data_IF_846695848639
#
_entry.id   IF_846695848639
#
_cell.length_a   1.000
_cell.length_b   1.000
_cell.length_c   1.000
_cell.angle_alpha   90.00
_cell.angle_beta   90.00
_cell.angle_gamma   90.00
#
_symmetry.space_group_name_H-M   'P 1'
#
loop_
_entity.id
_entity.type
_entity.pdbx_description
1 polymer ?
#
# COMPACT_ATOMS: atom_id res chain seq x y z
N UNK A 1 -10.08 2.15 19.37
CA UNK A 1 -9.72 0.47 18.36
C UNK A 1 -10.41 -0.36 18.28
N UNK A 2 -11.34 0.05 19.71
CA UNK A 2 -12.03 -1.76 19.88
C UNK A 2 -12.75 -1.22 18.56
N UNK A 3 -14.10 0.15 18.61
CA UNK A 3 -14.82 0.11 17.48
C UNK A 3 -14.41 0.06 16.16
N UNK A 4 -13.29 0.34 15.87
CA UNK A 4 -12.96 -0.03 14.78
C UNK A 4 -12.18 -1.32 14.17
N UNK A 5 -12.49 -1.83 15.20
CA UNK A 5 -11.73 -3.60 14.61
C UNK A 5 -13.45 -4.23 14.66
N UNK A 6 -14.56 -3.79 15.55
CA UNK A 6 -16.08 -4.38 15.68
C UNK A 6 -16.65 -3.57 14.34
N UNK A 7 -15.99 -2.18 13.69
CA UNK A 7 -17.16 -1.94 12.57
C UNK A 7 -16.63 -2.54 11.67
N UNK A 8 -15.08 -2.69 11.36
CA UNK A 8 -14.72 -3.79 10.33
C UNK A 8 -15.19 -5.47 9.82
N UNK A 9 -15.18 -5.81 10.85
CA UNK A 9 -15.83 -7.32 11.16
C UNK A 9 -17.33 -6.98 10.80
N UNK A 10 -18.23 -6.39 11.26
CA UNK A 10 -19.70 -6.57 11.15
C UNK A 10 -19.83 -5.58 9.25
N UNK A 11 -18.89 -4.67 8.93
CA UNK A 11 -18.78 -4.44 7.57
C UNK A 11 -18.60 -5.74 6.43
N UNK A 12 -17.22 -5.89 7.07
CA UNK A 12 -16.55 -7.10 6.06
C UNK A 12 -16.62 -6.53 4.84
N UNK A 13 -15.75 -5.51 4.44
CA UNK A 13 -15.40 -4.77 3.07
C UNK A 13 -14.38 -5.63 2.30
N UNK A 14 -14.92 -5.44 0.99
CA UNK A 14 -14.12 -5.84 0.13
C UNK A 14 -13.20 -5.35 -0.83
N UNK A 15 -13.06 -4.04 -0.59
CA UNK A 15 -11.51 -2.93 -0.58
C UNK A 15 -11.51 -2.30 0.74
N UNK A 16 -10.31 -2.39 1.23
CA UNK A 16 -9.84 -2.11 2.00
C UNK A 16 -8.23 -1.57 2.05
N UNK A 17 -8.28 -0.21 2.22
CA UNK A 17 -7.22 0.11 2.45
C UNK A 17 -7.21 0.43 4.14
N UNK A 18 -5.36 0.27 4.12
CA UNK A 18 -5.33 0.86 5.58
C UNK A 18 -3.61 1.46 5.32
N UNK A 19 -3.10 2.08 6.31
CA UNK A 19 -1.75 2.96 6.62
C UNK A 19 -1.25 1.85 7.42
N UNK A 20 0.11 1.77 7.27
CA UNK A 20 1.00 1.05 7.84
C UNK A 20 0.95 0.76 8.99
N UNK A 21 0.59 2.04 9.92
CA UNK A 21 0.28 1.89 11.46
C UNK A 21 -1.29 0.95 11.62
N UNK A 22 -1.90 0.56 11.07
CA UNK A 22 -2.83 0.05 11.24
C UNK A 22 -2.79 -1.66 10.85
N UNK A 23 -1.86 -1.74 9.92
CA UNK A 23 -1.69 -3.33 9.66
C UNK A 23 0.05 -3.56 10.96
N UNK A 24 0.36 -2.96 11.15
CA UNK A 24 1.18 -3.43 12.65
C UNK A 24 0.26 -3.59 14.24
N UNK A 25 -1.16 -3.00 14.20
CA UNK A 25 -1.85 -3.03 15.22
C UNK A 25 -2.62 -4.54 14.94
N UNK A 26 -2.83 -4.50 13.23
CA UNK A 26 -3.82 -5.73 13.32
C UNK A 26 -2.94 -7.28 13.64
N UNK A 27 -1.49 -6.92 13.24
CA UNK A 27 -0.33 -8.32 13.29
C UNK A 27 -0.31 -8.11 15.17
N UNK A 28 -0.26 -7.18 15.41
CA UNK A 28 0.02 -7.42 17.21
C UNK A 28 -0.94 -7.86 17.83
N UNK A 29 -2.39 -7.49 17.13
CA UNK A 29 -3.60 -8.09 18.04
C UNK A 29 -3.72 -9.56 17.73
N UNK A 30 -3.86 -10.03 16.39
CA UNK A 30 -3.36 -11.16 16.23
C UNK A 30 -2.01 -12.06 17.33
N UNK A 31 -0.91 -11.78 17.38
CA UNK A 31 0.43 -12.03 17.80
C UNK A 31 -0.24 -12.20 19.07
N UNK A 32 -0.74 -11.15 20.12
CA UNK A 32 -0.79 -11.47 20.96
C UNK A 32 -2.23 -12.62 21.93
N UNK A 33 -3.20 -13.03 20.54
CA UNK A 33 -3.56 -13.80 21.51
C UNK A 33 -2.93 -15.35 20.79
N UNK A 34 -1.99 -14.93 19.76
CA UNK A 34 -1.29 -16.57 19.12
C UNK A 34 -0.01 -16.26 18.93
N UNK A 35 0.89 -16.51 20.08
CA UNK A 35 2.49 -15.78 19.73
C UNK A 35 3.06 -16.49 18.57
N UNK A 36 3.74 -15.93 18.02
CA UNK A 36 4.40 -16.19 16.90
C UNK A 36 4.91 -17.64 16.15
N UNK A 37 5.51 -17.76 17.49
CA UNK A 37 6.19 -19.67 17.08
C UNK A 37 4.73 -21.14 17.21
N UNK A 38 3.50 -20.50 17.89
CA UNK A 38 2.52 -21.09 17.54
C UNK A 38 1.81 -21.10 16.46
N UNK A 39 1.68 -19.56 15.84
CA UNK A 39 1.02 -19.46 14.67
C UNK A 39 1.69 -20.46 13.78
N UNK A 40 2.93 -19.77 13.41
CA UNK A 40 4.24 -20.93 12.35
C UNK A 40 4.08 -22.05 12.44
N UNK A 41 3.78 -22.55 13.44
CA UNK A 41 3.58 -24.45 13.79
C UNK A 41 2.27 -24.73 13.39
N UNK A 42 1.06 -24.05 13.14
CA UNK A 42 -0.61 -24.31 13.07
C UNK A 42 -0.79 -24.00 11.53
N UNK A 43 0.49 -22.91 11.28
CA UNK A 43 0.33 -22.99 9.44
C UNK A 43 1.16 -24.02 8.93
N UNK A 44 1.98 -25.00 9.49
CA UNK A 44 2.56 -26.17 8.60
C UNK A 44 1.83 -27.28 8.24
N UNK A 45 0.35 -27.30 9.37
CA UNK A 45 -0.46 -28.39 9.63
C UNK A 45 -1.55 -28.23 8.15
N UNK A 46 -1.51 -29.08 7.06
CA UNK A 46 -2.29 -28.19 5.99
C UNK A 46 -3.64 -28.61 6.55
N UNK A 47 -4.28 -29.17 7.00
CA UNK A 47 -6.05 -29.45 7.49
C UNK A 47 -6.19 -28.34 8.13
N UNK A 48 -5.37 -27.72 9.13
CA UNK A 48 -5.41 -26.82 10.26
C UNK A 48 -5.42 -25.42 9.77
N UNK A 49 -4.41 -25.33 8.56
CA UNK A 49 -4.03 -24.11 7.99
C UNK A 49 -5.19 -23.53 7.67
N UNK A 50 -6.14 -23.58 7.06
CA UNK A 50 -7.08 -23.36 6.46
C UNK A 50 -8.01 -22.98 7.41
N UNK A 51 -8.39 -23.90 8.16
CA UNK A 51 -9.47 -23.30 9.15
C UNK A 51 -8.88 -22.03 9.94
N UNK A 52 -7.44 -21.97 10.18
CA UNK A 52 -7.16 -20.97 11.13
C UNK A 52 -6.67 -19.58 10.16
N UNK A 53 -6.53 -19.54 8.98
CA UNK A 53 -6.75 -18.72 7.98
C UNK A 53 -7.73 -17.95 7.97
N UNK A 54 -8.97 -18.65 7.71
CA UNK A 54 -10.54 -18.44 7.86
C UNK A 54 -10.53 -17.23 9.02
N UNK A 55 -10.31 -18.04 10.31
CA UNK A 55 -10.73 -17.57 11.51
C UNK A 55 -10.20 -16.49 11.84
N UNK A 56 -8.44 -16.55 11.61
CA UNK A 56 -7.71 -15.32 11.41
C UNK A 56 -8.63 -14.30 10.46
N UNK A 57 -8.62 -14.11 9.13
CA UNK A 57 -9.67 -13.38 8.52
C UNK A 57 -10.87 -12.87 8.75
N UNK A 58 -11.67 -13.68 9.42
CA UNK A 58 -12.78 -13.05 9.70
C UNK A 58 -12.73 -12.44 10.87
N UNK A 59 -11.98 -12.66 11.73
CA UNK A 59 -11.62 -11.97 13.13
C UNK A 59 -11.00 -10.45 13.08
N UNK A 60 -10.30 -10.43 11.61
CA UNK A 60 -9.87 -9.04 11.14
C UNK A 60 -10.69 -8.54 10.49
N UNK A 61 -12.12 -8.69 10.35
CA UNK A 61 -13.33 -8.32 9.42
C UNK A 61 -13.26 -8.32 7.75
N UNK A 62 -11.87 -9.18 7.29
CA UNK A 62 -11.11 -9.13 5.65
C UNK A 62 -12.16 -10.65 5.28
N UNK A 63 -12.45 -11.40 5.74
CA UNK A 63 -12.75 -12.98 4.85
C UNK A 63 -13.60 -12.29 3.31
N UNK A 64 -14.19 -11.22 3.36
CA UNK A 64 -14.87 -10.89 1.63
C UNK A 64 -14.09 -9.63 1.05
N UNK A 65 -12.31 -9.44 1.78
CA UNK A 65 -11.59 -8.24 0.89
C UNK A 65 -10.88 -8.90 -0.32
N UNK A 66 -11.10 -8.23 -1.19
CA UNK A 66 -10.58 -8.63 -2.62
C UNK A 66 -9.24 -8.21 -2.73
N UNK A 67 -9.29 -6.37 -2.49
CA UNK A 67 -8.48 -5.76 -2.40
C UNK A 67 -7.97 -5.06 -1.21
N UNK A 68 -6.55 -5.56 -1.09
CA UNK A 68 -5.88 -5.06 0.16
C UNK A 68 -5.02 -4.11 -0.28
N UNK A 69 -5.23 -3.01 0.34
CA UNK A 69 -4.34 -2.06 -0.05
C UNK A 69 -3.54 -1.34 1.11
N UNK A 70 -2.07 -0.59 0.82
CA UNK A 70 -1.27 0.00 2.06
C UNK A 70 -0.80 1.00 1.42
N UNK A 71 -0.96 2.32 2.01
CA UNK A 71 -0.34 3.50 1.27
C UNK A 71 0.03 4.59 2.16
N UNK A 72 -0.03 5.83 1.79
CA UNK A 72 0.63 7.21 2.22
C UNK A 72 1.95 7.12 3.14
N UNK A 73 2.45 5.69 3.40
CA UNK A 73 4.22 5.95 4.00
C UNK A 73 4.42 4.16 3.76
N UNK A 74 5.36 3.98 3.85
CA UNK A 74 6.46 2.58 3.52
C UNK A 74 5.68 1.81 4.47
N UNK A 75 5.14 0.70 4.02
CA UNK A 75 4.73 -0.85 5.24
C UNK A 75 6.49 -1.55 5.30
N UNK A 76 6.53 -1.88 6.68
CA UNK A 76 7.78 -2.52 6.90
C UNK A 76 8.00 -4.03 6.01
N UNK A 77 8.91 -4.82 5.47
CA UNK A 77 8.91 -5.67 4.05
C UNK A 77 8.51 -6.94 5.35
N UNK A 78 8.96 -7.16 6.53
CA UNK A 78 8.44 -8.08 7.36
C UNK A 78 6.85 -8.17 7.83
N UNK A 79 6.50 -7.22 7.64
CA UNK A 79 4.67 -6.89 7.81
C UNK A 79 4.03 -7.70 6.71
N UNK A 80 4.35 -7.52 5.46
CA UNK A 80 3.80 -8.08 4.51
C UNK A 80 4.34 -9.23 4.20
N UNK A 81 5.64 -9.76 4.49
CA UNK A 81 5.49 -11.03 4.88
C UNK A 81 4.69 -12.14 5.60
N UNK A 82 4.89 -11.68 6.80
CA UNK A 82 4.06 -12.03 7.80
C UNK A 82 2.26 -12.16 7.10
N UNK A 83 1.83 -11.32 6.41
CA UNK A 83 0.61 -11.22 6.51
C UNK A 83 -0.03 -12.35 5.12
N UNK A 84 1.61 -12.31 4.05
CA UNK A 84 1.43 -13.31 3.06
C UNK A 84 1.31 -14.61 3.48
N UNK A 85 1.81 -14.56 4.70
CA UNK A 85 1.76 -15.71 5.04
C UNK A 85 0.86 -16.49 5.87
N UNK A 86 -0.39 -15.98 6.26
CA UNK A 86 -1.53 -16.08 6.35
C UNK A 86 -3.11 -15.88 5.09
N UNK A 87 -2.40 -15.76 4.06
CA UNK A 87 -3.19 -15.01 2.88
C UNK A 87 -3.66 -14.18 2.45
N UNK A 88 -3.22 -12.70 3.25
CA UNK A 88 -3.53 -11.80 3.46
C UNK A 88 -2.18 -11.18 2.90
N UNK A 89 -2.81 -10.66 0.84
CA UNK A 89 -2.08 -10.42 0.11
C UNK A 89 -1.99 -8.79 -0.13
N UNK A 90 -1.18 -7.91 1.22
CA UNK A 90 -1.16 -6.45 0.94
C UNK A 90 -0.59 -6.16 -0.34
N UNK A 91 -1.22 -5.04 -1.22
CA UNK A 91 -0.64 -4.41 -2.29
C UNK A 91 -0.12 -2.84 -2.15
N UNK A 92 1.29 -2.62 -1.87
CA UNK A 92 1.62 -1.48 -1.49
C UNK A 92 1.12 -0.14 -2.60
N UNK A 93 0.43 0.98 -2.79
CA UNK A 93 0.47 2.20 -3.29
C UNK A 93 0.91 3.34 -3.21
N UNK A 94 1.12 3.97 -4.62
CA UNK A 94 2.06 5.43 -4.34
C UNK A 94 1.32 6.69 -5.24
N UNK A 95 1.00 7.92 -4.49
CA UNK A 95 0.58 8.71 -4.62
C UNK A 95 0.30 9.91 -3.73
N UNK A 96 -0.53 11.04 -4.22
CA UNK A 96 -0.73 12.14 -3.64
C UNK A 96 -1.58 12.83 -3.69
N UNK A 97 -2.46 13.86 -3.41
CA UNK A 97 -3.27 14.62 -3.25
C UNK A 97 -3.33 15.34 -4.70
N UNK A 98 -2.74 15.53 -5.04
CA UNK A 98 -2.18 16.48 -6.15
C UNK A 98 -2.34 15.71 -7.89
N UNK A 99 -2.38 14.26 -7.43
CA UNK A 99 -2.42 13.19 -8.72
C UNK A 99 -3.78 12.61 -8.31
N UNK A 100 -4.73 12.57 -7.48
CA UNK A 100 -5.49 11.49 -7.16
C UNK A 100 -4.88 10.58 -6.25
N UNK A 101 -4.09 10.51 -5.63
CA UNK A 101 -2.71 8.64 -5.81
C UNK A 101 -3.16 8.10 -6.65
N UNK A 102 -2.95 8.63 -7.50
CA UNK A 102 -2.77 7.51 -9.14
C UNK A 102 -1.45 7.94 -9.20
N UNK A 103 -0.11 7.54 -8.76
CA UNK A 103 0.95 6.86 -9.54
C UNK A 103 1.31 5.20 -9.62
N UNK A 104 1.19 4.76 -9.11
CA UNK A 104 1.39 3.60 -8.74
C UNK A 104 1.22 2.25 -8.23
N UNK A 105 0.76 1.03 -8.21
CA UNK A 105 0.20 -0.09 -7.11
C UNK A 105 0.83 -1.06 -7.74
N UNK A 106 1.08 -2.18 -6.74
CA UNK A 106 1.32 -3.61 -6.83
C UNK A 106 0.24 -4.08 -7.55
N UNK A 107 0.45 -5.06 -8.76
CA UNK A 107 -0.37 -5.82 -9.58
C UNK A 107 -0.80 -6.84 -8.29
N UNK A 108 -2.11 -7.74 -8.41
CA UNK A 108 -2.40 -8.62 -7.79
C UNK A 108 -1.51 -9.71 -8.07
N UNK A 109 -1.07 -9.69 -9.38
CA UNK A 109 -0.53 -11.33 -9.96
C UNK A 109 1.25 -11.05 -9.61
N UNK A 110 1.78 -10.03 -9.67
CA UNK A 110 3.42 -9.76 -9.39
C UNK A 110 3.18 -8.92 -7.98
N UNK A 111 3.26 -8.95 -6.42
CA UNK A 111 3.63 -8.28 -5.89
C UNK A 111 5.26 -8.06 -5.39
N UNK A 112 5.68 -6.92 -5.83
CA UNK A 112 7.39 -6.79 -5.73
C UNK A 112 7.04 -6.54 -4.46
N UNK A 113 7.64 -7.00 -2.86
CA UNK A 113 7.66 -6.26 -1.81
C UNK A 113 8.98 -4.83 -1.39
N UNK A 114 9.08 -4.09 -0.98
CA UNK A 114 10.36 -3.09 -1.55
C UNK A 114 9.92 -2.10 -2.30
N UNK A 115 8.64 -2.29 -3.22
CA UNK A 115 8.89 -1.06 -4.15
C UNK A 115 6.74 -0.66 -3.66
N UNK A 116 7.05 0.29 -4.38
CA UNK A 116 5.37 0.83 -4.32
C UNK A 116 4.53 0.80 -5.25
N UNK A 117 4.78 -0.21 -6.37
CA UNK A 117 4.58 -0.89 -7.44
C UNK A 117 4.60 -0.68 -8.89
N UNK A 118 3.94 -0.90 -9.28
CA UNK A 118 3.75 -0.59 -11.28
C UNK A 118 2.98 0.89 -11.74
N UNK A 119 3.91 1.29 -11.96
CA UNK A 119 3.00 3.00 -12.99
C UNK A 119 1.74 2.37 -13.39
N UNK A 120 0.44 3.53 -13.28
CA UNK A 120 -0.16 3.03 -14.04
C UNK A 120 -0.52 3.88 -15.30
N UNK A 121 -0.92 3.11 -16.46
CA UNK A 121 -1.03 3.69 -17.76
C UNK A 121 -1.26 5.08 -18.07
N UNK A 122 -1.25 5.70 -18.95
CA UNK A 122 -1.66 7.14 -19.69
C UNK A 122 -1.10 7.90 -18.75
N UNK A 123 0.24 8.15 -18.16
CA UNK A 123 0.63 9.06 -17.26
C UNK A 123 2.25 8.90 -17.85
N UNK A 124 3.24 10.13 -18.09
CA UNK A 124 4.75 9.74 -18.34
C UNK A 124 5.16 10.34 -16.78
N UNK A 125 6.04 9.29 -16.54
CA UNK A 125 7.07 9.07 -15.12
C UNK A 125 8.32 9.29 -15.63
N UNK A 126 8.75 10.38 -15.02
CA UNK A 126 10.15 9.91 -15.26
C UNK A 126 11.03 10.21 -13.51
N UNK A 127 12.04 9.68 -13.44
CA UNK A 127 13.19 10.12 -12.25
C UNK A 127 14.27 10.90 -12.73
N UNK A 128 14.62 12.03 -12.14
CA UNK A 128 15.22 13.13 -12.61
C UNK A 128 16.71 12.59 -11.90
N UNK A 129 17.76 12.87 -12.87
CA UNK A 129 18.87 12.04 -12.76
C UNK A 129 19.92 12.53 -11.92
N UNK A 130 19.69 13.97 -11.32
CA UNK A 130 20.38 14.41 -10.41
C UNK A 130 19.85 14.64 -8.89
N UNK A 131 18.75 14.90 -9.03
CA UNK A 131 17.84 15.12 -7.55
C UNK A 131 16.88 13.72 -7.22
N UNK A 132 16.93 13.15 -8.00
CA UNK A 132 16.36 11.45 -8.27
C UNK A 132 14.86 11.73 -7.77
N UNK A 133 14.35 12.79 -7.58
CA UNK A 133 12.77 13.23 -7.75
C UNK A 133 11.91 12.20 -8.78
N UNK A 134 11.11 11.42 -7.76
CA UNK A 134 10.06 11.43 -9.31
C UNK A 134 8.56 12.40 -9.96
N UNK A 135 8.76 12.45 -11.06
CA UNK A 135 8.15 13.45 -11.60
C UNK A 135 6.70 13.09 -12.68
N UNK A 136 6.01 13.64 -12.33
CA UNK A 136 4.49 12.86 -13.05
C UNK A 136 3.92 14.15 -14.00
N UNK A 137 4.02 13.52 -15.51
CA UNK A 137 2.90 13.84 -15.94
C UNK A 137 1.41 13.51 -16.68
N UNK A 138 0.44 13.60 -16.27
CA UNK A 138 -1.07 13.21 -16.26
C UNK A 138 -1.86 14.04 -16.47
N UNK A 139 -3.06 13.64 -17.14
CA UNK A 139 -4.41 14.45 -17.60
C UNK A 139 -5.32 15.07 -16.16
N UNK A 140 -4.79 14.13 -14.99
CA UNK A 140 -5.75 14.43 -13.76
C UNK A 140 -4.64 14.87 -12.56
N UNK A 141 -3.85 15.71 -12.88
CA UNK A 141 -2.98 16.66 -12.02
C UNK A 141 -4.12 17.51 -11.40
N UNK A 142 -3.71 17.86 -10.40
CA UNK A 142 -4.75 19.32 -9.58
C UNK A 142 -4.75 19.92 -10.44
N UNK A 143 -5.52 21.43 -10.64
CA UNK A 143 -5.53 22.15 -11.03
C UNK A 143 -4.66 23.33 -9.89
N UNK A 144 -4.12 23.05 -9.04
CA UNK A 144 -3.69 24.14 -8.07
C UNK A 144 -3.85 24.10 -6.92
N UNK A 145 -3.14 24.71 -6.11
CA UNK A 145 -3.35 25.32 -4.73
C UNK A 145 -4.11 26.07 -4.30
N UNK A 146 -5.29 26.35 -3.61
CA UNK A 146 -6.40 27.08 -3.66
C UNK A 146 -5.72 28.58 -3.10
N UNK A 147 -5.89 29.73 -3.39
CA UNK A 147 -5.27 30.56 -3.46
C UNK A 147 -3.42 30.90 -3.27
N UNK A 148 -2.73 29.89 -4.24
CA UNK A 148 -1.53 29.86 -3.71
C UNK A 148 -0.83 29.85 -5.15
N UNK A 149 -1.10 30.56 -5.78
CA UNK A 149 -0.50 30.04 -7.21
C UNK A 149 1.00 30.07 -7.16
N UNK A 150 1.72 31.01 -6.15
CA UNK A 150 3.10 30.50 -6.66
C UNK A 150 3.55 29.11 -6.17
N UNK A 151 3.12 28.42 -5.25
CA UNK A 151 3.17 27.34 -4.08
C UNK A 151 3.05 26.32 -6.01
N UNK A 152 1.95 26.37 -6.59
CA UNK A 152 1.36 25.69 -8.25
C UNK A 152 2.09 25.66 -8.64
N UNK A 153 2.81 26.78 -9.29
CA UNK A 153 3.90 27.41 -10.00
C UNK A 153 5.11 26.60 -9.73
N UNK A 154 5.48 26.53 -8.36
CA UNK A 154 6.51 25.72 -8.17
C UNK A 154 6.17 24.13 -8.24
N UNK A 155 5.56 23.96 -8.33
CA UNK A 155 4.45 22.27 -7.62
C UNK A 155 4.67 21.40 -8.90
N UNK A 156 4.09 22.31 -10.08
CA UNK A 156 3.69 22.25 -11.72
C UNK A 156 4.66 22.98 -12.66
N UNK A 157 5.56 22.14 -12.96
CA UNK A 157 6.49 22.96 -13.67
C UNK A 157 6.82 22.19 -15.37
N UNK A 158 6.26 23.16 -16.27
CA UNK A 158 6.43 22.78 -17.62
C UNK A 158 4.84 21.58 -17.87
N UNK A 159 4.34 21.38 -16.82
CA UNK A 159 3.03 20.26 -16.49
C UNK A 159 4.00 19.12 -16.31
N UNK A 160 4.90 19.38 -15.65
CA UNK A 160 5.23 17.89 -14.22
C UNK A 160 5.07 18.09 -12.82
N UNK A 161 4.40 17.17 -12.58
CA UNK A 161 4.25 17.61 -10.71
C UNK A 161 5.68 16.98 -10.17
N UNK A 162 5.62 18.05 -9.47
CA UNK A 162 7.52 17.68 -8.91
C UNK A 162 6.98 16.88 -7.05
N UNK A 163 7.09 15.86 -7.19
CA UNK A 163 6.66 14.70 -6.45
C UNK A 163 7.10 15.01 -4.87
N UNK A 164 8.36 15.62 -4.71
CA UNK A 164 9.37 15.77 -3.53
C UNK A 164 9.97 14.79 -3.08
N UNK A 165 9.13 13.43 -3.59
CA UNK A 165 9.82 12.31 -3.17
C UNK A 165 10.97 11.70 -3.94
N UNK A 166 11.95 10.98 -3.83
CA UNK A 166 12.87 10.29 -4.26
C UNK A 166 12.94 8.76 -4.38
N UNK A 167 13.16 8.79 -5.73
CA UNK A 167 12.87 7.24 -6.10
C UNK A 167 13.75 6.47 -7.25
N UNK A 168 13.50 5.34 -7.47
CA UNK A 168 14.27 4.39 -8.93
C UNK A 168 12.84 3.80 -9.31
N UNK A 169 12.93 3.71 -10.74
CA UNK A 169 11.93 3.38 -11.66
C UNK A 169 12.77 2.19 -12.08
N UNK A 170 12.19 1.23 -12.26
CA UNK A 170 12.60 -0.16 -13.08
C UNK A 170 11.99 -0.17 -14.42
N UNK A 171 12.92 -1.38 -15.55
CA UNK A 171 12.64 -0.88 -17.16
C UNK A 171 11.19 -1.48 -17.13
N UNK A 172 11.01 -2.15 -16.43
CA UNK A 172 9.91 -2.78 -16.32
C UNK A 172 8.72 -1.93 -16.02
N UNK A 173 8.66 -0.77 -15.10
CA UNK A 173 7.38 0.26 -14.53
C UNK A 173 7.28 0.39 -13.09
N UNK A 174 8.18 -0.98 -12.39
CA UNK A 174 8.13 -0.43 -10.88
C UNK A 174 8.61 0.83 -10.34
N UNK A 175 8.29 1.35 -9.28
CA UNK A 175 8.40 2.34 -8.64
C UNK A 175 9.39 1.62 -7.01
N UNK A 176 10.34 1.89 -6.66
CA UNK A 176 11.38 2.08 -5.59
C UNK A 176 11.05 3.62 -4.57
N UNK A 177 10.36 3.70 -3.93
CA UNK A 177 10.85 4.88 -2.87
C UNK A 177 12.02 4.92 -2.37
N UNK A 178 13.16 5.99 -2.21
CA UNK A 178 14.51 6.06 -1.66
C UNK A 178 14.24 7.06 -0.65
N UNK A 179 13.48 7.99 -0.67
CA UNK A 179 13.51 9.26 0.54
C UNK A 179 12.55 10.52 -0.15
#
# INVERSE_FOLDING_TARGET
>A
LDSFSMNIQNLQPTHFFGVPRIWEKLQSKILEKIPQKRLALLLKLPLIREFFIKKIKSSLGLSKADVILSGAAPLAPDILKWFKEIDISIREAYGMSENFNVISMNPADDIRIGTVGKIFPDQDIYVDNDTKEIMQKCDWLMKGYHRKTKLTDQTIVDGYLHTGDMGQLSDDGYIKITG
#
